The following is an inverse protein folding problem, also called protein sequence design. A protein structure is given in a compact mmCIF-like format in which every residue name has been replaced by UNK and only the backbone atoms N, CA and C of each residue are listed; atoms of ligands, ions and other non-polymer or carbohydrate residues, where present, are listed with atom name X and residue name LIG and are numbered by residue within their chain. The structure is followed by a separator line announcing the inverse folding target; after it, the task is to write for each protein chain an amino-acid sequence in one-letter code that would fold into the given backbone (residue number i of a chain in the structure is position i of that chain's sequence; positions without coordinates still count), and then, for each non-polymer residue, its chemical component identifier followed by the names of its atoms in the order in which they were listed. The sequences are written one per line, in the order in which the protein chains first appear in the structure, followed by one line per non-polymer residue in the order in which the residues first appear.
data_IF_156485600017
#
_entry.id   IF_156485600017
#
_cell.length_a   1.000
_cell.length_b   1.000
_cell.length_c   1.000
_cell.angle_alpha   90.00
_cell.angle_beta   90.00
_cell.angle_gamma   90.00
#
_symmetry.space_group_name_H-M   'P 1'
#
loop_
_entity.id
_entity.type
_entity.pdbx_description
1 polymer ?
#
# COMPACT_ATOMS: atom_id res chain seq x y z
N UNK A 1 -1.44 19.75 13.43
CA UNK A 1 -2.45 18.54 12.91
C UNK A 1 -3.58 18.69 13.20
N UNK A 2 -4.43 18.20 12.37
CA UNK A 2 -6.22 18.79 12.04
C UNK A 2 -6.33 17.03 12.68
N UNK A 3 -7.66 17.24 12.93
CA UNK A 3 -8.20 15.93 13.58
C UNK A 3 -8.46 14.76 12.14
N UNK A 4 -8.50 15.07 11.01
CA UNK A 4 -8.30 14.16 9.80
C UNK A 4 -7.37 13.49 9.98
N UNK A 5 -5.94 14.26 9.75
CA UNK A 5 -4.83 13.78 9.85
C UNK A 5 -4.06 12.81 10.68
N UNK A 6 -4.96 13.03 12.41
CA UNK A 6 -4.53 12.73 13.62
C UNK A 6 -5.05 11.12 13.46
N UNK A 7 -6.47 11.17 12.84
CA UNK A 7 -7.04 9.91 12.41
C UNK A 7 -6.29 8.86 11.74
N UNK A 8 -6.06 9.64 10.64
CA UNK A 8 -5.34 8.95 9.39
C UNK A 8 -4.01 8.35 9.53
N UNK A 9 -3.42 9.36 10.39
CA UNK A 9 -1.79 8.75 10.79
C UNK A 9 -2.32 7.03 11.96
N UNK A 10 -3.36 7.65 12.39
CA UNK A 10 -3.24 6.43 13.86
C UNK A 10 -3.68 4.99 13.25
N UNK A 11 -4.51 5.18 12.61
CA UNK A 11 -4.46 3.80 12.16
C UNK A 11 -3.39 3.43 10.78
N UNK A 12 -3.29 4.33 10.25
CA UNK A 12 -1.75 3.89 9.41
C UNK A 12 -0.52 3.44 10.72
N UNK A 13 -0.33 4.02 11.42
CA UNK A 13 0.40 3.25 12.56
C UNK A 13 0.33 2.09 12.66
N UNK A 14 -0.87 1.96 13.12
CA UNK A 14 -2.11 0.52 13.88
C UNK A 14 -1.72 -0.61 12.33
N UNK A 15 -1.40 -0.20 11.76
CA UNK A 15 -1.19 -0.97 10.31
C UNK A 15 0.16 -1.61 10.13
N UNK A 16 1.18 -0.91 10.58
CA UNK A 16 2.11 -1.01 10.87
C UNK A 16 3.21 -2.72 10.63
N UNK A 17 2.69 -2.52 12.10
CA UNK A 17 2.73 -4.43 12.38
C UNK A 17 2.52 -5.27 11.73
N UNK A 18 1.32 -5.38 10.76
CA UNK A 18 1.32 -6.48 9.40
C UNK A 18 1.80 -6.07 8.34
N UNK A 19 2.68 -5.16 8.10
CA UNK A 19 3.65 -5.47 7.06
C UNK A 19 5.02 -5.97 7.77
N UNK A 20 5.16 -5.65 9.29
CA UNK A 20 6.37 -6.07 9.96
C UNK A 20 6.65 -7.73 10.04
N UNK A 21 4.95 -8.04 9.81
CA UNK A 21 4.30 -9.40 9.96
C UNK A 21 4.96 -10.36 8.87
N UNK A 22 4.82 -9.43 7.55
CA UNK A 22 4.93 -10.16 6.55
C UNK A 22 6.02 -9.93 6.23
N UNK A 23 7.27 -9.15 6.54
CA UNK A 23 8.85 -9.11 6.82
C UNK A 23 8.96 -10.42 7.47
N UNK A 24 8.57 -10.70 8.74
CA UNK A 24 8.77 -12.19 9.11
C UNK A 24 8.05 -13.36 8.33
N UNK A 25 6.89 -13.26 7.64
CA UNK A 25 6.64 -14.51 6.53
C UNK A 25 7.70 -14.56 5.67
N UNK A 26 8.25 -13.56 4.94
CA UNK A 26 9.39 -13.76 3.83
C UNK A 26 10.79 -14.29 4.71
N UNK A 27 10.89 -14.07 5.58
CA UNK A 27 11.91 -14.85 6.93
C UNK A 27 11.46 -16.12 6.50
N UNK A 28 10.15 -16.61 7.07
CA UNK A 28 10.38 -17.72 7.44
C UNK A 28 10.59 -18.67 6.11
N UNK A 29 10.12 -18.25 4.91
CA UNK A 29 10.04 -18.85 3.63
C UNK A 29 11.65 -18.93 3.34
N UNK A 30 13.16 -17.76 3.31
CA UNK A 30 13.89 -18.38 3.33
C UNK A 30 14.74 -19.06 4.28
N UNK A 31 14.27 -19.19 5.43
CA UNK A 31 14.89 -20.28 6.46
C UNK A 31 14.44 -21.63 6.14
N UNK A 32 13.30 -21.43 5.50
CA UNK A 32 12.36 -23.35 5.24
C UNK A 32 11.69 -23.83 6.19
N UNK A 33 11.07 -22.75 7.02
CA UNK A 33 10.24 -22.53 7.94
C UNK A 33 9.30 -24.14 7.72
N UNK A 34 9.00 -24.92 8.85
CA UNK A 34 8.10 -26.13 8.13
C UNK A 34 6.62 -25.44 7.83
N UNK A 35 5.82 -25.59 6.74
CA UNK A 35 5.32 -24.97 6.45
C UNK A 35 4.83 -24.02 5.11
N UNK A 36 6.28 -23.53 4.44
CA UNK A 36 6.91 -22.79 3.52
C UNK A 36 7.44 -23.66 2.32
N UNK A 37 7.39 -25.40 2.13
CA UNK A 37 8.27 -25.89 1.55
C UNK A 37 7.75 -25.75 0.11
N UNK A 38 6.68 -25.69 -0.04
CA UNK A 38 5.95 -25.62 -1.86
C UNK A 38 5.81 -24.53 -1.97
N UNK A 39 6.33 -23.09 -1.44
CA UNK A 39 6.36 -22.20 -2.14
C UNK A 39 7.55 -22.11 -3.48
N UNK A 40 6.90 -21.75 -4.57
CA UNK A 40 7.37 -21.85 -5.81
C UNK A 40 8.12 -20.39 -5.13
N UNK A 41 9.41 -20.44 -6.13
CA UNK A 41 10.44 -18.58 -6.29
C UNK A 41 9.01 -17.86 -7.30
N UNK A 42 8.51 -18.13 -8.26
CA UNK A 42 7.32 -16.94 -8.57
C UNK A 42 6.70 -16.03 -7.35
N UNK A 43 5.52 -17.55 -6.60
CA UNK A 43 5.24 -16.86 -5.86
C UNK A 43 5.79 -16.21 -4.35
N UNK A 44 7.40 -16.14 -4.00
CA UNK A 44 8.51 -15.61 -3.28
C UNK A 44 8.58 -14.50 -3.96
N UNK A 45 8.69 -14.06 -5.59
CA UNK A 45 8.99 -12.36 -5.58
C UNK A 45 7.86 -11.92 -5.79
N UNK A 46 6.41 -12.41 -5.58
CA UNK A 46 4.82 -11.46 -5.36
C UNK A 46 5.14 -11.19 -3.99
N UNK A 47 5.22 -12.15 -2.96
CA UNK A 47 5.02 -11.76 -1.41
C UNK A 47 6.74 -10.53 -1.38
N UNK A 48 7.72 -10.43 -1.86
CA UNK A 48 9.01 -10.24 -1.91
C UNK A 48 8.46 -8.54 -2.33
N UNK A 49 7.85 -8.55 -3.13
CA UNK A 49 7.23 -7.31 -3.99
C UNK A 49 5.93 -6.37 -3.46
N UNK A 50 5.01 -7.30 -2.82
CA UNK A 50 3.82 -6.67 -2.09
C UNK A 50 4.51 -6.04 -0.80
N UNK A 51 5.37 -6.75 0.15
CA UNK A 51 5.97 -6.07 1.12
C UNK A 51 6.72 -5.06 1.24
N UNK A 52 8.14 -4.80 0.13
CA UNK A 52 8.41 -4.10 -0.33
C UNK A 52 7.79 -2.53 -0.28
N UNK A 53 6.87 -2.53 -1.30
CA UNK A 53 5.47 -2.10 -1.64
C UNK A 53 4.88 -1.04 -0.37
N UNK A 54 4.52 -2.29 0.35
CA UNK A 54 3.88 -2.13 1.66
C UNK A 54 3.87 -0.85 2.46
N UNK A 55 5.69 -0.88 3.09
CA UNK A 55 6.60 -0.28 3.65
C UNK A 55 6.56 1.40 3.03
N UNK A 56 6.87 1.74 1.88
CA UNK A 56 7.59 2.39 1.29
C UNK A 56 6.24 3.51 0.67
N UNK A 57 4.86 2.92 0.78
CA UNK A 57 3.63 3.72 0.37
C UNK A 57 3.03 3.90 1.47
N UNK A 58 3.10 3.20 2.65
CA UNK A 58 2.26 3.42 3.82
C UNK A 58 3.32 4.85 4.32
N UNK A 59 4.81 4.74 4.48
CA UNK A 59 5.62 5.70 4.66
C UNK A 59 4.54 7.60 3.99
N UNK A 60 5.04 6.95 2.79
CA UNK A 60 4.59 7.98 2.09
C UNK A 60 2.91 8.65 2.40
N UNK A 61 2.26 7.48 2.24
CA UNK A 61 0.54 8.23 3.11
C UNK A 61 0.83 8.92 4.03
N UNK A 62 1.22 8.37 5.22
CA UNK A 62 1.62 9.01 6.38
C UNK A 62 1.88 10.85 5.94
N UNK A 63 3.07 10.57 5.09
CA UNK A 63 3.75 12.05 5.00
C UNK A 63 2.19 12.91 4.19
N UNK A 64 1.84 12.35 3.51
CA UNK A 64 0.59 12.91 2.37
C UNK A 64 -0.28 13.12 3.44
N UNK A 65 -0.83 12.23 4.70
CA UNK A 65 -1.79 12.85 5.44
C UNK A 65 -1.44 14.28 6.33
N UNK A 66 -0.26 14.86 6.45
CA UNK A 66 0.37 15.52 7.39
C UNK A 66 0.45 16.79 6.29
N UNK A 67 1.29 16.85 4.99
CA UNK A 67 1.41 17.17 3.97
C UNK A 67 -0.31 17.92 3.75
N UNK A 68 -1.45 17.37 3.56
CA UNK A 68 -2.57 17.59 3.24
C UNK A 68 -3.72 18.47 4.35
N UNK A 69 -2.84 18.84 5.60
CA UNK A 69 -3.22 20.10 6.35
C UNK A 69 -3.12 21.50 5.75
N UNK A 70 -1.81 21.68 4.87
CA UNK A 70 -1.58 22.59 4.37
C UNK A 70 -2.22 22.62 2.70
N UNK A 71 -3.16 21.78 2.32
CA UNK A 71 -3.84 21.89 0.87
C UNK A 71 -4.73 23.12 0.97
N UNK A 72 -4.92 23.96 -0.54
CA UNK A 72 -5.59 25.02 -0.78
C UNK A 72 -6.59 24.63 -1.45
N UNK A 73 -6.95 23.07 -1.34
CA UNK A 73 -7.87 22.35 -2.22
C UNK A 73 -9.53 22.92 -0.84
N UNK A 74 -11.14 23.01 -1.52
CA UNK A 74 -11.93 22.34 -0.87
C UNK A 74 -11.47 21.18 0.02
N UNK A 75 -12.40 20.81 1.08
CA UNK A 75 -12.19 19.54 2.18
C UNK A 75 -12.33 18.15 1.32
N UNK A 76 -13.75 18.05 0.14
CA UNK A 76 -14.05 17.17 -0.20
C UNK A 76 -12.65 16.48 -1.08
N UNK A 77 -12.23 17.65 -1.93
CA UNK A 77 -11.20 16.54 -2.50
C UNK A 77 -10.28 16.42 -1.80
N UNK A 78 -9.89 17.21 -0.87
CA UNK A 78 -8.71 16.82 0.35
C UNK A 78 -9.32 15.62 1.01
N UNK A 79 -10.46 15.02 1.33
CA UNK A 79 -10.57 14.28 1.63
C UNK A 79 -10.50 12.78 0.92
N UNK A 80 -10.59 12.71 -0.60
CA UNK A 80 -10.68 11.63 -1.33
C UNK A 80 -9.50 11.87 -1.41
N UNK A 81 -8.22 12.49 -1.70
CA UNK A 81 -6.93 12.30 -1.49
C UNK A 81 -6.16 11.61 0.06
N UNK A 82 -6.73 12.01 0.70
CA UNK A 82 -6.89 11.10 2.16
C UNK A 82 -6.91 9.91 2.07
N UNK A 83 -8.10 9.58 1.36
CA UNK A 83 -8.54 8.28 1.55
C UNK A 83 -7.93 7.32 0.73
N UNK A 84 -7.63 7.90 -0.55
CA UNK A 84 -6.72 7.59 -1.75
C UNK A 84 -4.93 6.96 -1.58
N UNK A 85 -4.52 7.95 -0.67
CA UNK A 85 -3.07 7.64 0.12
C UNK A 85 -3.66 6.91 1.23
N UNK A 86 -4.19 6.34 1.43
CA UNK A 86 -4.42 5.06 3.04
C UNK A 86 -4.67 3.72 1.40
N UNK A 87 -5.84 4.14 0.83
CA UNK A 87 -6.24 2.41 0.24
C UNK A 87 -5.22 1.98 -0.92
N UNK A 88 -4.45 3.12 -1.76
CA UNK A 88 -3.46 2.57 -2.70
C UNK A 88 -2.15 1.23 -1.71
N UNK A 89 -1.49 1.64 -0.91
CA UNK A 89 -0.95 0.88 -0.19
C UNK A 89 -1.48 -0.49 -0.10
N UNK A 90 -2.66 -0.78 0.10
CA UNK A 90 -3.76 -1.87 0.67
C UNK A 90 -3.92 -2.61 -0.79
N UNK A 91 -4.08 -1.59 -1.97
CA UNK A 91 -4.79 -2.68 -3.09
C UNK A 91 -3.38 -2.64 -3.34
N UNK A 92 -2.21 -2.54 -3.97
CA UNK A 92 -1.17 -2.35 -4.41
C UNK A 92 -0.56 -4.21 -3.53
N UNK A 93 -0.29 -3.61 -2.50
CA UNK A 93 0.08 -5.05 -1.23
C UNK A 93 -0.66 -6.26 -1.59
N UNK A 94 -2.11 -6.33 -1.06
CA UNK A 94 -3.15 -7.20 -1.50
C UNK A 94 -2.89 -7.64 -2.54
N UNK A 95 -2.73 -7.04 -3.55
CA UNK A 95 -2.99 -7.34 -5.02
C UNK A 95 -1.58 -8.27 -5.21
N UNK A 96 -0.60 -8.11 -4.79
CA UNK A 96 0.71 -9.10 -5.07
C UNK A 96 0.29 -10.25 -4.17
N UNK A 97 0.38 -9.78 -2.61
CA UNK A 97 -0.60 -11.22 -2.05
C UNK A 97 -1.30 -11.89 -2.84
N UNK A 98 -2.41 -11.36 -2.86
CA UNK A 98 -3.66 -12.36 -3.33
C UNK A 98 -3.36 -12.79 -4.48
N UNK A 99 -2.50 -12.12 -5.62
CA UNK A 99 -2.53 -12.35 -7.06
C UNK A 99 -1.63 -13.65 -7.49
N UNK A 100 -0.99 -13.68 -6.07
CA UNK A 100 0.22 -14.42 -6.74
C UNK A 100 -0.36 -15.96 -7.21
N UNK A 101 0.58 -16.57 -7.96
CA UNK A 101 0.10 -18.01 -8.79
C UNK A 101 -0.02 -18.66 -7.53
N UNK A 102 -0.53 -19.97 -7.82
CA UNK A 102 -0.71 -21.20 -7.32
C UNK A 102 0.33 -21.98 -6.92
N UNK A 103 0.76 -22.00 -8.31
CA UNK A 103 1.86 -23.27 -8.86
C UNK A 103 3.08 -22.57 -9.51
N UNK A 104 4.03 -22.99 -9.94
CA UNK A 104 5.05 -22.09 -10.50
C UNK A 104 4.77 -22.06 -11.98
N UNK A 105 3.84 -22.33 -12.91
CA UNK A 105 3.38 -22.30 -14.04
C UNK A 105 2.13 -22.11 -13.83
N UNK A 106 1.69 -21.68 -13.14
CA UNK A 106 0.17 -21.14 -13.13
C UNK A 106 0.53 -19.87 -13.08
N UNK A 107 -1.21 -19.40 -13.67
CA UNK A 107 -1.57 -17.73 -14.12
C UNK A 107 -1.50 -17.05 -12.66
N UNK A 108 -1.35 -15.50 -12.46
CA UNK A 108 -1.61 -14.81 -11.64
C UNK A 108 -3.52 -15.18 -11.14
N UNK A 109 -3.58 -14.85 -10.25
CA UNK A 109 -4.98 -15.13 -9.93
C UNK A 109 -5.82 -13.16 -9.70
N UNK A 110 -6.63 -13.42 -10.00
CA UNK A 110 -7.54 -12.45 -10.59
C UNK A 110 -7.58 -11.09 -9.50
N UNK A 111 -7.13 -11.28 -8.44
CA UNK A 111 -6.30 -9.86 -7.42
C UNK A 111 -5.43 -9.51 -7.93
N UNK A 112 -4.54 -10.23 -8.50
CA UNK A 112 -3.23 -9.42 -9.79
C UNK A 112 -4.10 -7.92 -10.15
N UNK A 113 -4.93 -7.78 -10.73
CA UNK A 113 -5.49 -6.36 -11.08
C UNK A 113 -5.83 -5.11 -10.48
N UNK A 114 -5.96 -6.24 -8.69
CA UNK A 114 -5.49 -4.60 -7.73
C UNK A 114 -4.38 -3.64 -7.82
N UNK A 115 -3.17 -4.22 -8.04
CA UNK A 115 -2.11 -4.16 -8.54
C UNK A 115 -1.89 -2.04 -9.40
N UNK A 116 -2.23 -2.50 -10.56
CA UNK A 116 -2.47 -1.39 -11.63
C UNK A 116 -3.64 -0.68 -10.95
N UNK A 117 -4.70 -0.87 -10.26
CA UNK A 117 -5.93 -0.42 -9.97
C UNK A 117 -5.15 0.60 -8.77
N UNK A 118 -4.71 0.36 -7.88
CA UNK A 118 -3.58 0.94 -6.95
C UNK A 118 -2.95 1.68 -7.11
N UNK A 119 -2.09 1.52 -8.36
CA UNK A 119 -1.01 2.18 -9.23
C UNK A 119 -2.06 3.80 -9.04
N UNK A 120 -2.82 3.35 -9.82
CA UNK A 120 -3.87 4.73 -10.61
C UNK A 120 -4.42 5.21 -9.44
N UNK A 121 -4.59 4.79 -8.29
CA UNK A 121 -5.43 5.40 -7.13
C UNK A 121 -3.93 6.20 -6.21
N UNK A 122 -2.65 5.59 -6.16
CA UNK A 122 -1.57 6.52 -5.55
C UNK A 122 -1.34 7.54 -6.55
N UNK A 123 -0.82 7.39 -7.87
CA UNK A 123 -0.70 8.34 -8.95
C UNK A 123 -1.86 9.42 -8.89
N UNK A 124 -3.17 9.61 -9.11
CA UNK A 124 -4.05 10.31 -9.00
C UNK A 124 -3.48 11.17 -7.37
N UNK A 125 -3.73 10.36 -6.21
CA UNK A 125 -3.59 10.78 -5.08
C UNK A 125 -2.79 11.91 -4.55
N UNK A 126 -1.19 11.04 -5.21
CA UNK A 126 -0.28 11.94 -4.92
C UNK A 126 0.10 13.35 -5.74
N UNK A 127 0.04 13.32 -7.07
CA UNK A 127 -0.28 14.24 -7.95
C UNK A 127 -1.41 15.53 -7.26
N UNK A 128 -2.47 14.90 -6.99
CA UNK A 128 -3.56 15.83 -6.18
C UNK A 128 -3.33 16.76 -4.71
N UNK A 129 -2.30 15.49 -3.93
CA UNK A 129 -1.20 16.58 -3.16
C UNK A 129 -0.36 17.42 -3.26
N UNK A 130 0.59 17.49 -4.64
CA UNK A 130 1.23 18.04 -4.94
C UNK A 130 0.46 19.59 -5.93
N UNK A 131 -0.27 18.94 -6.31
CA UNK A 131 -1.63 20.16 -6.88
C UNK A 131 -2.09 21.40 -5.87
N UNK A 132 -2.82 20.36 -4.84
CA UNK A 132 -3.41 20.85 -3.86
C UNK A 132 -2.24 22.19 -3.41
N UNK A 133 -0.60 21.58 -3.30
CA UNK A 133 0.24 22.98 -2.30
C UNK A 133 0.33 24.30 -3.32
N UNK A 134 -0.15 24.07 -4.68
CA UNK A 134 0.03 25.25 -5.38
C UNK A 134 -1.04 25.73 -6.13
N UNK A 135 -2.26 25.49 -6.02
CA UNK A 135 -3.28 25.86 -6.75
C UNK A 135 -4.29 25.78 -5.64
N UNK A 136 -5.28 26.89 -5.29
CA UNK A 136 -6.66 27.32 -4.58
C UNK A 136 -7.59 26.85 -5.67
N UNK A 137 -8.01 25.42 -5.37
CA UNK A 137 -9.65 25.29 -6.27
C UNK A 137 -10.73 25.13 -5.52
#
# INVERSE_FOLDING_TARGET
MSDASRWMVAIAFISLPTIAFGGYFLLSILKKQVGTENISPIQREYFKAGHAHAGVLVILSIIGQLVLDYSLFNETLVWAMRIGLFVAPLLISGGFFGGAPRTAEGKPGSLVKLIPLGAVVMSLSTLGVGLSLLFAF
#
